data_IF_349291271203
#
_entry.id   IF_349291271203
#
_cell.length_a   1.000
_cell.length_b   1.000
_cell.length_c   1.000
_cell.angle_alpha   90.00
_cell.angle_beta   90.00
_cell.angle_gamma   90.00
#
_symmetry.space_group_name_H-M   'P 1'
#
loop_
_entity.id
_entity.type
_entity.pdbx_description
1 polymer ?
#
# COMPACT_ATOMS: atom_id res chain seq x y z
N UNK A 1 -4.07 -12.68 -12.58
CA UNK A 1 -4.74 -13.14 -11.30
C UNK A 1 -6.24 -12.39 -11.01
N UNK A 2 -6.92 -13.92 -11.17
CA UNK A 2 -8.18 -13.76 -10.62
C UNK A 2 -8.59 -12.78 -9.34
N UNK A 3 -9.60 -12.09 -8.85
CA UNK A 3 -9.61 -11.38 -7.84
C UNK A 3 -9.66 -12.51 -6.49
N UNK A 4 -10.39 -13.71 -6.61
CA UNK A 4 -10.52 -14.78 -5.73
C UNK A 4 -8.80 -15.33 -5.22
N UNK A 5 -8.29 -15.75 -6.58
CA UNK A 5 -6.93 -15.84 -6.73
C UNK A 5 -6.09 -15.18 -5.54
N UNK A 6 -6.15 -13.78 -6.11
CA UNK A 6 -5.27 -12.33 -5.34
C UNK A 6 -5.20 -12.66 -3.86
N UNK A 7 -6.58 -13.31 -3.15
CA UNK A 7 -7.25 -13.05 -2.27
C UNK A 7 -6.96 -14.33 -1.45
N UNK A 8 -7.29 -15.56 -1.91
CA UNK A 8 -6.91 -16.87 -1.74
C UNK A 8 -4.82 -16.64 -1.43
N UNK A 9 -4.22 -16.11 -2.21
CA UNK A 9 -2.57 -16.19 -2.07
C UNK A 9 -2.61 -15.29 -1.20
N UNK A 10 -2.84 -14.01 -0.76
CA UNK A 10 -2.69 -13.05 0.16
C UNK A 10 -3.43 -13.68 1.67
N UNK A 11 -4.20 -14.35 1.77
CA UNK A 11 -4.75 -14.69 3.32
C UNK A 11 -4.30 -16.52 3.21
N UNK A 12 -3.26 -16.77 2.63
CA UNK A 12 -1.83 -17.82 2.56
C UNK A 12 -0.83 -17.29 3.27
N UNK A 13 -0.73 -16.09 3.17
CA UNK A 13 0.30 -15.69 3.81
C UNK A 13 1.02 -15.55 5.24
N UNK A 14 1.53 -15.78 5.66
CA UNK A 14 1.86 -15.70 7.15
C UNK A 14 2.01 -14.52 7.55
N UNK A 15 0.94 -14.32 8.97
CA UNK A 15 0.74 -13.59 9.28
C UNK A 15 1.88 -13.13 11.15
N UNK A 16 2.32 -12.02 10.73
CA UNK A 16 3.41 -12.09 12.34
C UNK A 16 3.62 -10.45 12.70
N UNK A 17 3.64 -9.95 13.88
CA UNK A 17 4.03 -8.99 14.47
C UNK A 17 5.14 -8.21 13.71
N UNK A 18 6.36 -8.86 13.14
CA UNK A 18 7.42 -8.24 13.17
C UNK A 18 7.59 -8.70 11.37
N UNK A 19 8.51 -7.60 10.59
CA UNK A 19 8.63 -7.36 9.40
C UNK A 19 9.23 -8.83 9.33
N UNK A 20 9.91 -8.80 7.68
CA UNK A 20 10.56 -10.11 7.73
C UNK A 20 12.08 -10.37 7.98
N UNK A 21 12.55 -8.86 8.48
CA UNK A 21 13.95 -8.83 8.81
C UNK A 21 14.02 -8.88 10.77
N UNK A 22 12.77 -9.51 11.18
CA UNK A 22 12.44 -9.63 12.83
C UNK A 22 13.07 -8.24 13.23
N UNK A 23 13.24 -7.36 12.93
CA UNK A 23 13.87 -6.40 13.93
C UNK A 23 12.93 -4.76 14.11
N UNK A 24 11.54 -4.91 12.98
CA UNK A 24 10.51 -3.56 12.89
C UNK A 24 9.48 -4.43 13.02
N UNK A 25 8.12 -3.53 13.62
CA UNK A 25 6.85 -3.93 13.80
C UNK A 25 6.50 -4.15 12.23
N UNK A 26 5.47 -4.92 11.72
CA UNK A 26 5.00 -5.65 10.62
C UNK A 26 3.83 -4.42 10.25
N UNK A 27 3.95 -3.25 10.13
CA UNK A 27 2.95 -2.48 10.82
C UNK A 27 3.01 -1.39 9.48
N UNK A 28 2.04 -1.05 8.69
CA UNK A 28 2.27 -0.82 6.88
C UNK A 28 1.22 0.16 7.18
N UNK A 29 1.33 2.12 6.54
CA UNK A 29 0.98 3.22 6.43
C UNK A 29 0.66 2.97 4.73
N UNK A 30 -0.60 3.54 4.75
CA UNK A 30 -1.10 3.28 3.02
C UNK A 30 -1.72 4.63 3.03
N UNK A 31 -1.59 4.89 1.83
CA UNK A 31 -2.30 6.69 1.17
C UNK A 31 -2.56 6.43 0.06
N UNK A 32 -2.91 7.28 -1.08
CA UNK A 32 -2.85 7.89 -2.36
C UNK A 32 -2.24 8.85 -2.66
N UNK A 33 -1.08 9.19 -3.47
CA UNK A 33 -0.44 9.71 -3.56
C UNK A 33 -0.39 10.27 -4.93
N UNK A 34 -0.36 11.51 -5.49
CA UNK A 34 -0.32 12.48 -6.67
C UNK A 34 1.16 12.29 -7.49
N UNK A 35 1.25 12.17 -8.62
CA UNK A 35 2.66 11.65 -9.03
C UNK A 35 2.52 12.67 -10.14
N UNK A 36 3.48 14.30 -10.07
CA UNK A 36 3.23 15.15 -11.01
C UNK A 36 4.38 15.60 -11.81
N UNK A 37 4.58 14.08 -12.77
CA UNK A 37 5.29 13.82 -13.90
C UNK A 37 4.38 13.46 -14.82
N UNK A 38 5.00 13.47 -16.01
CA UNK A 38 3.87 13.89 -17.61
C UNK A 38 3.92 12.43 -18.16
N UNK A 39 3.10 11.36 -18.43
CA UNK A 39 1.80 11.94 -17.67
C UNK A 39 1.12 11.85 -16.39
N UNK A 40 0.43 12.86 -15.85
CA UNK A 40 0.38 13.05 -14.22
C UNK A 40 -0.54 11.82 -13.79
N UNK A 41 -0.67 11.21 -12.55
CA UNK A 41 -0.97 10.06 -12.29
C UNK A 41 -1.52 10.16 -10.56
N UNK A 42 -2.09 9.31 -9.95
CA UNK A 42 -2.29 9.05 -8.70
C UNK A 42 -1.72 7.19 -9.05
N UNK A 43 -0.88 7.13 -7.14
CA UNK A 43 -0.34 5.65 -7.27
C UNK A 43 -0.57 5.28 -5.29
N UNK A 44 -0.81 4.09 -5.27
CA UNK A 44 -0.83 3.70 -4.05
C UNK A 44 0.58 3.65 -3.31
N UNK A 45 0.75 4.27 -2.45
CA UNK A 45 1.49 4.43 -1.81
C UNK A 45 1.93 3.75 -0.10
N UNK A 46 3.19 2.93 -0.52
CA UNK A 46 2.68 1.88 0.98
C UNK A 46 4.33 1.86 1.45
N UNK A 47 4.11 2.34 2.83
CA UNK A 47 5.15 2.36 4.00
C UNK A 47 5.40 1.07 5.01
N UNK A 48 6.56 0.95 5.46
CA UNK A 48 6.49 0.70 6.84
C UNK A 48 7.01 1.85 7.57
N UNK A 49 6.50 2.61 8.58
CA UNK A 49 7.17 3.50 8.56
C UNK A 49 8.53 3.47 9.51
N UNK A 50 8.59 2.50 10.79
CA UNK A 50 10.10 2.23 11.35
C UNK A 50 11.23 1.81 10.36
N UNK A 51 10.43 0.67 9.18
CA UNK A 51 12.25 0.65 8.24
C UNK A 51 12.31 1.94 7.44
N UNK A 52 11.35 2.80 7.12
CA UNK A 52 11.30 4.04 6.14
C UNK A 52 11.16 3.08 4.54
N UNK A 53 10.90 1.81 4.49
CA UNK A 53 10.56 0.98 3.38
C UNK A 53 9.48 1.64 2.82
N UNK A 54 10.07 2.04 1.24
CA UNK A 54 8.85 2.53 0.22
C UNK A 54 8.60 1.51 -0.79
N UNK A 55 6.98 1.39 -0.87
CA UNK A 55 6.67 0.64 -2.03
C UNK A 55 5.79 1.76 -2.83
N UNK A 56 5.59 1.32 -3.93
CA UNK A 56 4.55 2.07 -4.97
C UNK A 56 3.78 1.30 -6.07
N UNK A 57 2.05 1.21 -5.50
CA UNK A 57 1.51 0.75 -6.75
C UNK A 57 1.02 1.45 -7.72
N UNK A 58 0.81 0.90 -9.12
CA UNK A 58 -0.44 1.61 -10.21
C UNK A 58 0.47 1.39 -11.14
N UNK A 59 -0.35 2.38 -12.27
CA UNK A 59 -1.58 3.84 -11.82
C UNK A 59 -2.61 3.46 -11.23
N UNK A 60 -3.46 4.07 -10.49
CA UNK A 60 -4.56 4.04 -9.88
C UNK A 60 -5.05 4.89 -11.19
N UNK A 61 -6.21 4.19 -12.17
CA UNK A 61 -6.89 5.06 -12.57
C UNK A 61 -7.45 6.64 -12.60
N UNK A 62 -6.87 7.31 -13.39
CA UNK A 62 -7.11 8.96 -13.57
C UNK A 62 -7.91 9.50 -13.38
N UNK A 63 -9.38 8.49 -13.12
CA UNK A 63 -10.79 9.21 -12.61
C UNK A 63 -10.46 8.88 -11.09
N UNK A 64 -9.76 8.65 -10.69
CA UNK A 64 -9.59 7.59 -8.96
C UNK A 64 -9.44 9.12 -8.22
N UNK A 65 -8.81 10.10 -9.01
CA UNK A 65 -9.15 11.52 -7.60
C UNK A 65 -10.40 12.04 -7.51
N UNK A 66 -11.30 11.90 -8.62
CA UNK A 66 -12.81 12.31 -8.70
C UNK A 66 -13.64 11.35 -8.53
N UNK A 67 -13.12 9.50 -8.15
CA UNK A 67 -14.31 8.33 -8.77
C UNK A 67 -14.84 8.86 -7.29
N UNK A 68 -16.15 7.61 -7.36
CA UNK A 68 -16.67 7.21 -6.05
C UNK A 68 -15.44 6.95 -4.95
N UNK A 69 -15.69 6.86 -3.61
CA UNK A 69 -14.51 6.42 -2.70
C UNK A 69 -14.87 4.46 -2.79
N UNK A 70 -16.21 4.00 -3.29
CA UNK A 70 -16.15 2.73 -3.28
C UNK A 70 -14.97 2.07 -4.69
N UNK A 71 -15.06 3.04 -5.75
CA UNK A 71 -14.14 2.57 -6.39
C UNK A 71 -12.57 2.92 -5.80
N UNK A 72 -12.31 3.98 -5.75
CA UNK A 72 -11.09 3.88 -4.66
C UNK A 72 -10.52 2.78 -3.95
N UNK A 73 -11.30 2.51 -2.99
CA UNK A 73 -11.32 1.87 -1.81
C UNK A 73 -11.20 0.17 -2.68
N UNK A 74 -12.04 -0.27 -3.80
CA UNK A 74 -11.70 -1.61 -4.43
C UNK A 74 -10.93 -1.70 -5.57
N UNK A 75 -9.85 -0.79 -5.64
CA UNK A 75 -8.81 -0.37 -6.61
C UNK A 75 -7.54 -0.06 -6.03
N UNK A 76 -7.62 0.28 -4.77
CA UNK A 76 -6.75 0.43 -3.61
C UNK A 76 -6.32 -1.12 -3.29
N UNK A 77 -7.57 -2.03 -3.10
CA UNK A 77 -7.76 -3.37 -2.36
C UNK A 77 -6.79 -4.49 -3.17
N UNK A 78 -7.49 -4.07 -4.74
CA UNK A 78 -6.33 -5.26 -5.44
C UNK A 78 -5.07 -4.66 -5.85
N UNK A 79 -4.77 -3.62 -5.72
CA UNK A 79 -3.23 -2.99 -5.95
C UNK A 79 -2.63 -3.63 -4.69
N UNK A 80 -2.96 -3.43 -3.52
CA UNK A 80 -2.45 -3.66 -1.84
C UNK A 80 -2.30 -4.86 -2.33
N UNK A 81 -3.15 -6.13 -2.50
CA UNK A 81 -2.78 -7.86 -2.60
C UNK A 81 -2.39 -8.31 -3.49
N UNK A 82 -2.32 -7.41 -4.67
CA UNK A 82 -1.15 -7.74 -5.36
C UNK A 82 0.30 -7.65 -4.51
N UNK A 83 0.44 -6.53 -4.38
CA UNK A 83 1.75 -5.76 -3.51
C UNK A 83 1.97 -6.70 -3.00
N UNK A 84 1.53 -7.29 -1.66
CA UNK A 84 2.08 -8.22 -0.93
C UNK A 84 2.53 -9.64 -1.47
N UNK A 85 1.52 -9.80 -2.34
CA UNK A 85 1.48 -11.24 -2.89
C UNK A 85 2.95 -11.37 -3.74
N UNK A 86 3.55 -10.08 -4.20
CA UNK A 86 4.40 -10.23 -4.94
C UNK A 86 5.63 -9.52 -4.30
N UNK A 87 5.80 -9.58 -3.29
CA UNK A 87 7.17 -9.41 -2.06
C UNK A 87 7.42 -8.03 -2.13
N UNK A 88 6.13 -7.18 -2.69
CA UNK A 88 6.47 -5.47 -2.39
C UNK A 88 7.51 -5.02 -3.75
N UNK A 89 7.77 -6.48 -4.85
CA UNK A 89 8.34 -6.02 -6.32
C UNK A 89 10.12 -6.85 -6.03
N UNK A 90 10.20 -7.03 -4.77
CA UNK A 90 11.47 -8.20 -4.10
C UNK A 90 11.31 -9.49 -4.82
N UNK A 91 10.93 -9.40 -6.01
CA UNK A 91 10.87 -11.00 -6.47
C UNK A 91 11.99 -11.85 -5.88
N UNK A 92 12.13 -13.35 -6.03
CA UNK A 92 12.70 -14.51 -5.43
C UNK A 92 13.21 -14.38 -4.49
N UNK A 93 12.56 -13.57 -3.20
CA UNK A 93 12.64 -13.44 -1.95
C UNK A 93 11.43 -14.24 -1.05
N UNK A 94 11.30 -15.18 -1.63
CA UNK A 94 10.13 -15.87 -0.98
C UNK A 94 9.59 -16.01 0.55
N UNK A 95 10.50 -15.98 1.50
CA UNK A 95 10.79 -15.34 2.84
C UNK A 95 10.52 -14.33 3.13
N UNK A 96 10.34 -13.30 1.93
CA UNK A 96 9.73 -11.84 2.55
C UNK A 96 8.04 -11.66 2.59
N UNK A 97 7.92 -12.97 1.95
CA UNK A 97 6.05 -12.59 1.74
C UNK A 97 5.18 -12.43 3.23
N UNK A 98 5.43 -11.39 3.43
CA UNK A 98 4.58 -11.57 4.65
C UNK A 98 3.56 -11.10 4.51
N UNK A 99 1.60 -11.14 5.25
CA UNK A 99 0.88 -9.82 4.82
C UNK A 99 0.99 -8.69 5.99
N UNK A 100 0.70 -7.93 6.07
CA UNK A 100 0.47 -6.94 7.06
C UNK A 100 -0.19 -7.68 8.42
N UNK A 101 0.53 -7.05 9.70
CA UNK A 101 0.28 -7.03 10.76
C UNK A 101 -1.19 -6.72 11.49
N UNK A 102 -0.77 -5.21 10.94
CA UNK A 102 -1.16 -4.12 11.09
C UNK A 102 -1.95 -2.98 9.61
N UNK A 103 -2.00 -2.28 9.32
CA UNK A 103 -2.26 -1.44 8.05
C UNK A 103 -3.22 -0.31 8.66
N UNK A 104 -2.34 0.84 8.39
CA UNK A 104 -3.27 2.24 8.72
C UNK A 104 -3.24 3.45 7.53
N UNK A 105 -3.93 4.28 7.09
CA UNK A 105 -4.31 5.06 6.19
C UNK A 105 -4.66 6.47 6.49
N UNK A 106 -3.83 7.37 6.17
CA UNK A 106 -3.62 8.72 6.36
C UNK A 106 -5.23 9.26 6.17
N UNK A 107 -6.08 8.99 5.13
CA UNK A 107 -7.85 9.50 5.41
C UNK A 107 -8.46 8.37 5.36
N UNK A 108 -9.37 9.23 6.62
CA UNK A 108 -10.29 8.10 7.12
C UNK A 108 -11.90 7.89 6.63
N UNK A 109 -11.75 8.19 5.77
CA UNK A 109 -12.89 7.63 4.35
C UNK A 109 -12.69 6.36 4.10
N UNK A 110 -11.05 6.57 3.40
CA UNK A 110 -10.30 5.71 2.35
C UNK A 110 -10.19 4.48 3.66
N UNK A 111 -9.58 4.82 4.56
CA UNK A 111 -9.82 3.78 5.69
C UNK A 111 -10.75 2.42 6.04
N UNK A 112 -11.90 3.17 6.01
CA UNK A 112 -12.99 2.78 6.37
C UNK A 112 -13.57 1.65 5.05
N UNK A 113 -13.33 2.83 3.76
CA UNK A 113 -14.07 1.87 2.77
C UNK A 113 -12.93 0.42 2.08
N UNK A 114 -11.88 1.13 2.29
CA UNK A 114 -10.90 -0.23 1.76
C UNK A 114 -10.95 -1.24 2.93
N UNK A 115 -11.27 -1.22 4.52
CA UNK A 115 -11.52 -1.95 5.56
C UNK A 115 -12.85 -2.92 5.03
N UNK A 116 -13.55 -2.18 4.59
CA UNK A 116 -15.13 -2.72 4.00
C UNK A 116 -14.85 -3.61 2.88
N UNK A 117 -14.23 -3.15 2.36
CA UNK A 117 -13.77 -3.50 0.92
C UNK A 117 -12.90 -4.63 0.92
N UNK A 118 -11.93 -5.02 1.62
CA UNK A 118 -11.23 -5.58 1.85
C UNK A 118 -12.04 -7.26 2.65
N UNK A 119 -12.52 -6.82 3.57
CA UNK A 119 -13.71 -8.01 4.10
C UNK A 119 -14.61 -8.61 3.39
N UNK A 120 -15.22 -7.68 2.49
CA UNK A 120 -16.34 -8.00 1.74
C UNK A 120 -15.34 -9.16 0.30
N UNK A 121 -14.29 -8.98 0.13
CA UNK A 121 -13.45 -9.53 -0.71
C UNK A 121 -12.70 -11.07 -0.37
N UNK A 122 -13.49 -10.85 1.19
CA UNK A 122 -12.69 -12.24 2.31
C UNK A 122 -11.66 -12.43 2.29
N UNK A 123 -10.71 -10.96 2.36
CA UNK A 123 -9.41 -11.18 3.58
C UNK A 123 -9.48 -10.85 4.92
N UNK A 124 -9.01 -12.25 5.51
CA UNK A 124 -8.74 -12.20 6.98
C UNK A 124 -7.56 -11.59 7.46
N UNK A 125 -8.01 -10.27 7.87
CA UNK A 125 -6.95 -9.67 8.91
C UNK A 125 -7.69 -9.41 9.88
N UNK A 126 -6.50 -9.52 11.16
CA UNK A 126 -7.17 -9.49 12.54
C UNK A 126 -7.61 -8.17 12.92
N UNK A 127 -7.46 -6.91 12.25
CA UNK A 127 -7.66 -5.58 13.12
C UNK A 127 -8.65 -4.65 11.96
N UNK A 128 -8.29 -4.95 10.72
CA UNK A 128 -9.04 -4.23 9.49
C UNK A 128 -8.17 -2.87 9.46
N UNK A 129 -8.64 -2.01 8.53
CA UNK A 129 -7.40 -0.87 8.55
C UNK A 129 -7.64 0.04 9.40
N UNK A 130 -6.87 0.60 10.34
CA UNK A 130 -7.49 1.69 10.86
C UNK A 130 -6.68 3.01 10.33
N UNK A 131 -7.11 4.76 10.81
CA UNK A 131 -6.32 5.84 10.79
C UNK A 131 -5.36 5.84 11.18
N UNK A 132 -4.49 6.13 10.48
CA UNK A 132 -2.75 6.84 10.72
C UNK A 132 -2.89 7.57 11.74
N UNK A 133 -2.08 7.01 12.53
CA UNK A 133 -1.14 8.46 13.52
C UNK A 133 -0.38 9.72 12.94
N UNK A 134 -0.49 10.76 13.66
CA UNK A 134 0.32 11.85 13.03
C UNK A 134 2.01 11.50 12.69
N UNK A 135 2.43 10.63 13.53
CA UNK A 135 4.06 10.29 13.67
C UNK A 135 3.83 9.19 11.98
N UNK A 136 3.24 8.54 11.42
CA UNK A 136 3.01 7.87 10.34
C UNK A 136 2.78 8.76 9.59
N UNK A 137 1.89 9.80 9.55
CA UNK A 137 1.87 10.57 8.51
C UNK A 137 2.60 11.42 8.08
N UNK A 138 3.29 11.89 9.32
CA UNK A 138 4.79 12.52 9.18
C UNK A 138 6.21 12.41 8.11
N UNK A 139 6.14 10.69 8.64
CA UNK A 139 7.27 10.14 8.28
C UNK A 139 6.92 9.54 6.45
N UNK A 140 5.39 8.98 6.33
CA UNK A 140 4.89 9.11 5.02
C UNK A 140 5.14 10.25 3.70
N UNK A 141 5.18 11.43 4.81
CA UNK A 141 5.04 13.14 3.94
C UNK A 141 6.15 13.21 3.75
N UNK A 142 7.26 12.65 4.35
CA UNK A 142 8.86 12.85 4.43
C UNK A 142 9.13 11.97 2.99
N UNK A 143 9.04 10.50 3.20
CA UNK A 143 9.22 9.59 2.45
C UNK A 143 8.92 9.82 1.10
N UNK A 144 7.57 10.52 1.04
CA UNK A 144 7.13 10.68 -0.66
C UNK A 144 8.30 11.88 -0.82
N UNK A 145 8.65 12.98 -0.48
CA UNK A 145 8.84 14.02 -0.73
C UNK A 145 10.25 13.69 -1.17
N UNK A 146 10.90 12.93 -0.56
CA UNK A 146 12.10 11.87 -1.13
C UNK A 146 12.28 11.15 -2.34
N UNK A 147 10.74 10.09 -2.33
CA UNK A 147 10.34 9.21 -3.32
C UNK A 147 10.53 10.22 -4.99
N UNK A 148 9.70 11.48 -4.83
CA UNK A 148 9.28 12.40 -6.04
C UNK A 148 10.15 12.68 -6.47
N UNK A 149 11.38 13.74 -5.24
CA UNK A 149 12.69 14.21 -5.73
C UNK A 149 13.64 13.17 -7.07
N UNK A 150 13.62 12.31 -6.21
CA UNK A 150 14.40 11.08 -7.29
C UNK A 150 13.85 10.51 -8.44
N UNK A 151 12.80 10.53 -8.35
CA UNK A 151 11.93 10.52 -9.44
C UNK A 151 12.15 11.45 -10.64
N UNK A 152 11.99 12.44 -10.22
CA UNK A 152 12.19 14.13 -11.11
C UNK A 152 13.86 14.01 -11.50
N UNK A 153 14.70 13.32 -10.99
CA UNK A 153 15.63 13.58 -11.03
C UNK A 153 16.13 12.53 -12.27
N UNK A 154 15.85 11.20 -11.41
CA UNK A 154 16.19 10.23 -12.99
C UNK A 154 15.58 10.84 -14.15
N UNK A 155 13.98 11.34 -14.49
CA UNK A 155 13.44 12.01 -15.84
C UNK A 155 14.11 13.17 -16.13
N UNK A 156 14.83 14.01 -15.56
CA UNK A 156 15.38 15.27 -15.73
C UNK A 156 17.02 15.08 -16.43
N UNK A 157 17.74 13.94 -16.72
CA UNK A 157 18.79 13.73 -17.20
C UNK A 157 18.67 12.96 -18.70
N UNK A 158 17.36 13.05 -19.47
CA UNK A 158 17.35 12.61 -20.96
C UNK A 158 16.47 14.12 -21.90
#
# INVERSE_FOLDING_TARGET
>A
MDPSQLVATFNSLPCRPLAPSGNVANHWHISVRHVPLNPPGNVLFILNPAARYVHVEGPLPASAANAPMSVKAATSALLLLKAFNNALGNQGMDEAKLRPWTWACNDAELAGALGETLRTMGVTAPEGVSVAEEGDNTIADEEWGRYIGKLQEMMGDT
#
